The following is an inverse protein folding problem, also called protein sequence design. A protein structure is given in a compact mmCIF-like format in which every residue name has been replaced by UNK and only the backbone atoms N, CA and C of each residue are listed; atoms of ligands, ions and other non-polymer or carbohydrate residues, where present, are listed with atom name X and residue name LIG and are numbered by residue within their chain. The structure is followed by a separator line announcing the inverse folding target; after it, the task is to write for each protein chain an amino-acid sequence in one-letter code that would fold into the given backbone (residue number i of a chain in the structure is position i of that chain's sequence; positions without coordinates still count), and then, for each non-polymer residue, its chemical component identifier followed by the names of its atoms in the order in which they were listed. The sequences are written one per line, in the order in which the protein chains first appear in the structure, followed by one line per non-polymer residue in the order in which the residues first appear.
data_IF_987520721496
#
_entry.id   IF_987520721496
#
_cell.length_a   1.000
_cell.length_b   1.000
_cell.length_c   1.000
_cell.angle_alpha   90.00
_cell.angle_beta   90.00
_cell.angle_gamma   90.00
#
_symmetry.space_group_name_H-M   'P 1'
#
loop_
_entity.id
_entity.type
_entity.pdbx_description
1 polymer ?
#
# COMPACT_ATOMS: atom_id res chain seq x y z
N UNK A 1 16.09 -13.35 15.77
CA UNK A 1 16.74 -11.64 15.29
C UNK A 1 15.88 -10.85 15.58
N UNK A 2 17.00 -10.04 15.90
CA UNK A 2 16.62 -8.36 15.89
C UNK A 2 15.85 -8.09 14.88
N UNK A 3 15.13 -7.17 14.62
CA UNK A 3 14.46 -6.74 13.65
C UNK A 3 14.54 -5.15 14.46
N UNK A 4 14.08 -3.76 13.07
CA UNK A 4 14.28 -2.66 13.61
C UNK A 4 13.33 -1.48 12.42
N UNK A 5 12.63 -1.06 12.87
CA UNK A 5 11.49 -0.06 12.46
C UNK A 5 11.71 1.42 12.73
N UNK A 6 11.52 2.13 11.79
CA UNK A 6 11.36 3.74 12.19
C UNK A 6 9.90 4.11 11.28
N UNK A 7 8.85 4.67 12.21
CA UNK A 7 8.00 5.18 12.11
C UNK A 7 8.07 6.52 10.97
N UNK A 8 7.30 6.45 9.99
CA UNK A 8 7.46 7.67 8.76
C UNK A 8 6.11 8.30 7.86
N UNK A 9 5.78 9.15 8.52
CA UNK A 9 5.81 10.80 9.55
C UNK A 9 5.95 12.17 8.76
N UNK A 10 4.48 12.47 8.96
CA UNK A 10 4.54 13.77 9.05
C UNK A 10 3.38 15.20 9.29
N UNK A 11 2.66 15.93 8.24
CA UNK A 11 1.09 16.65 8.10
C UNK A 11 1.57 17.80 7.22
N UNK A 12 0.59 18.48 6.91
CA UNK A 12 0.58 19.93 6.10
C UNK A 12 -0.30 20.49 6.57
N UNK A 13 0.26 22.36 5.63
CA UNK A 13 -0.56 23.60 6.33
C UNK A 13 -0.36 24.39 4.89
N UNK A 14 -1.17 25.63 4.82
CA UNK A 14 -1.05 26.47 3.70
C UNK A 14 -0.78 27.89 4.33
N UNK A 15 0.45 28.78 4.12
CA UNK A 15 0.32 29.90 4.83
C UNK A 15 1.07 30.79 4.36
N UNK A 16 0.60 32.06 4.61
CA UNK A 16 0.93 33.51 3.75
C UNK A 16 2.22 34.16 4.00
N UNK A 17 3.46 33.60 4.07
CA UNK A 17 4.24 34.80 4.76
C UNK A 17 5.96 34.56 4.24
N UNK A 18 6.36 35.74 3.61
CA UNK A 18 7.60 35.68 2.16
C UNK A 18 8.85 35.88 3.23
N UNK A 19 9.47 35.47 4.32
CA UNK A 19 11.13 35.89 4.74
C UNK A 19 12.26 34.91 5.05
N UNK A 20 12.69 34.94 3.16
CA UNK A 20 13.67 33.94 3.65
C UNK A 20 15.17 34.47 4.65
N UNK A 21 14.88 34.49 6.00
CA UNK A 21 16.08 34.87 6.54
C UNK A 21 17.33 33.44 6.50
N UNK A 22 18.57 33.39 6.40
CA UNK A 22 19.40 32.64 5.93
C UNK A 22 19.60 31.78 7.79
N UNK A 23 19.03 30.85 8.26
CA UNK A 23 19.20 30.06 9.06
C UNK A 23 20.72 29.63 9.20
N UNK A 24 21.19 29.26 9.91
CA UNK A 24 22.78 28.71 10.18
C UNK A 24 22.60 27.60 9.77
N UNK A 25 23.58 26.64 9.00
CA UNK A 25 23.58 25.41 8.78
C UNK A 25 23.70 24.56 10.23
N UNK A 26 22.51 23.46 10.40
CA UNK A 26 22.14 22.78 11.16
C UNK A 26 23.08 21.69 11.12
N UNK A 27 23.62 20.82 11.85
CA UNK A 27 24.42 19.49 11.74
C UNK A 27 23.29 18.08 11.69
N UNK A 28 24.06 17.12 11.04
CA UNK A 28 22.67 16.05 10.83
C UNK A 28 22.76 15.61 12.32
N UNK A 29 21.13 15.07 12.19
CA UNK A 29 20.26 14.74 13.78
C UNK A 29 19.98 13.34 12.99
N UNK A 30 20.28 12.15 14.17
CA UNK A 30 20.10 10.58 13.93
C UNK A 30 19.11 10.21 14.98
N UNK A 31 18.68 9.03 14.19
CA UNK A 31 17.69 8.42 15.27
C UNK A 31 18.37 6.52 15.21
N UNK A 32 18.63 5.85 15.79
CA UNK A 32 18.90 4.40 15.70
C UNK A 32 17.86 3.35 16.05
N UNK A 33 17.74 2.95 15.41
CA UNK A 33 16.96 1.35 15.56
C UNK A 33 17.72 0.37 15.17
N UNK A 34 17.84 -0.60 16.52
CA UNK A 34 18.65 -1.61 16.67
C UNK A 34 20.04 -1.94 16.11
N UNK A 35 20.22 -2.24 14.67
CA UNK A 35 21.79 -2.10 14.29
C UNK A 35 21.77 -1.15 13.15
N UNK A 36 20.66 -0.38 12.50
CA UNK A 36 20.44 0.83 12.11
C UNK A 36 20.17 1.88 12.32
N UNK A 37 21.03 2.98 11.67
CA UNK A 37 20.44 4.93 12.06
C UNK A 37 19.98 5.14 10.44
N UNK A 38 18.74 5.97 10.91
CA UNK A 38 18.14 7.28 10.17
C UNK A 38 18.92 8.53 10.55
N UNK A 39 19.58 8.90 9.32
CA UNK A 39 20.31 10.07 9.55
C UNK A 39 19.70 11.57 8.83
N UNK A 40 19.30 12.38 9.65
CA UNK A 40 18.37 13.27 8.71
C UNK A 40 19.45 14.17 8.75
N UNK A 41 19.58 15.43 7.50
CA UNK A 41 19.88 16.57 6.87
C UNK A 41 19.30 17.73 6.56
N UNK A 42 19.54 18.80 7.07
CA UNK A 42 18.93 19.88 6.99
C UNK A 42 19.40 20.93 6.28
N UNK A 43 18.36 21.88 5.31
CA UNK A 43 19.24 22.68 4.20
C UNK A 43 19.23 21.68 3.00
N UNK A 44 20.61 22.56 2.47
CA UNK A 44 20.34 22.17 1.08
C UNK A 44 21.52 21.24 0.94
N UNK A 45 22.26 20.73 1.68
CA UNK A 45 23.24 19.61 1.89
C UNK A 45 22.73 18.36 1.57
N UNK A 46 23.75 17.30 0.41
CA UNK A 46 22.93 16.09 0.45
C UNK A 46 24.27 14.92 1.33
N UNK A 47 23.24 13.68 1.35
CA UNK A 47 22.07 13.48 1.32
C UNK A 47 21.43 14.08 2.36
N UNK A 48 19.45 14.62 2.02
CA UNK A 48 18.73 15.22 2.91
C UNK A 48 18.07 14.40 3.78
N UNK A 49 18.13 12.93 3.32
CA UNK A 49 17.88 11.38 4.49
C UNK A 49 18.62 10.56 4.19
N UNK A 50 18.68 9.56 4.73
CA UNK A 50 19.78 8.76 4.58
C UNK A 50 19.63 7.37 5.36
N UNK A 51 19.45 6.27 5.74
CA UNK A 51 19.56 5.26 6.05
C UNK A 51 20.68 4.12 6.21
N UNK A 52 21.04 3.89 7.50
CA UNK A 52 22.65 3.14 7.28
C UNK A 52 22.63 2.10 8.11
N UNK A 53 23.65 0.82 8.27
CA UNK A 53 23.96 -0.23 8.50
C UNK A 53 24.88 0.61 9.83
N UNK A 54 24.59 0.44 11.43
CA UNK A 54 25.40 1.54 12.70
C UNK A 54 26.68 0.44 12.17
N UNK A 55 27.11 -0.51 11.92
CA UNK A 55 28.01 -1.59 12.03
C UNK A 55 28.81 -1.93 10.83
N UNK A 56 28.68 -1.40 9.71
CA UNK A 56 29.44 -1.15 8.75
C UNK A 56 29.57 0.03 8.23
N UNK A 57 28.32 1.17 8.15
CA UNK A 57 28.55 2.45 7.86
C UNK A 57 27.94 2.54 6.14
N UNK A 58 27.38 1.12 5.65
CA UNK A 58 26.36 0.99 4.64
C UNK A 58 25.24 1.56 4.37
N UNK A 59 25.28 2.79 3.66
CA UNK A 59 23.96 2.91 2.74
C UNK A 59 23.02 2.24 2.48
N UNK A 60 21.48 2.22 3.06
CA UNK A 60 20.67 1.06 2.95
C UNK A 60 19.57 2.27 1.68
N UNK A 61 19.78 3.33 2.09
CA UNK A 61 18.58 4.06 0.92
C UNK A 61 19.13 5.74 1.54
N UNK A 62 18.70 6.50 0.04
CA UNK A 62 19.02 7.71 0.42
C UNK A 62 17.80 8.57 -0.38
N UNK A 63 17.45 9.83 0.19
CA UNK A 63 16.41 10.34 -0.56
C UNK A 63 16.89 12.08 -0.33
N UNK A 64 17.30 12.61 -1.57
CA UNK A 64 17.46 13.89 -1.16
C UNK A 64 16.45 15.40 -1.31
N UNK A 65 15.33 14.96 -1.79
CA UNK A 65 14.09 15.44 -1.79
C UNK A 65 13.03 15.10 -1.09
N UNK A 66 12.90 14.51 0.35
CA UNK A 66 11.69 14.10 1.27
C UNK A 66 10.70 15.28 1.53
N UNK A 67 10.75 16.24 1.28
CA UNK A 67 9.71 16.90 1.14
C UNK A 67 9.05 16.86 -0.93
N UNK A 68 7.43 15.98 -1.01
CA UNK A 68 6.62 16.38 -2.38
C UNK A 68 5.65 16.67 -2.36
N UNK A 69 5.34 17.33 -3.72
CA UNK A 69 3.85 17.19 -4.02
C UNK A 69 3.47 17.17 -4.98
N UNK A 70 2.30 16.53 -5.50
CA UNK A 70 1.73 16.18 -6.82
C UNK A 70 0.44 17.60 -6.90
N UNK A 71 0.76 18.31 -7.58
CA UNK A 71 -0.33 19.45 -8.00
C UNK A 71 -1.48 18.91 -9.65
N UNK A 72 -2.44 19.10 -9.20
CA UNK A 72 -3.47 19.21 -10.40
C UNK A 72 -3.03 20.87 -11.60
N UNK A 73 -2.48 20.76 -12.20
CA UNK A 73 -3.24 22.13 -13.27
C UNK A 73 -1.87 22.48 -14.19
N UNK A 74 -0.74 21.73 -13.99
CA UNK A 74 0.02 22.57 -14.61
C UNK A 74 1.41 21.26 -15.67
N UNK A 75 2.05 21.90 -16.10
CA UNK A 75 3.22 21.34 -17.09
C UNK A 75 4.12 20.47 -16.28
N UNK A 76 4.70 20.73 -14.93
CA UNK A 76 5.09 20.15 -14.01
C UNK A 76 4.41 20.17 -12.75
N UNK A 77 3.38 18.89 -12.82
CA UNK A 77 2.43 19.03 -11.95
C UNK A 77 3.24 18.59 -10.17
N UNK A 78 4.79 18.19 -9.98
CA UNK A 78 5.37 17.65 -8.96
C UNK A 78 6.21 18.98 -8.29
N UNK A 79 5.76 19.00 -7.53
CA UNK A 79 6.98 20.56 -6.45
C UNK A 79 7.64 19.30 -5.18
N UNK A 80 9.01 20.06 -5.31
CA UNK A 80 9.95 19.31 -4.35
C UNK A 80 10.77 20.36 -3.02
N UNK A 81 11.40 19.62 -2.37
CA UNK A 81 11.70 20.34 -1.33
C UNK A 81 12.45 19.89 0.11
N UNK A 82 12.86 20.58 0.80
CA UNK A 82 14.37 19.39 2.09
C UNK A 82 13.67 20.13 3.57
N UNK A 83 13.94 20.02 4.56
CA UNK A 83 14.05 20.14 5.42
C UNK A 83 14.87 21.70 5.67
N UNK A 84 14.17 22.61 6.32
CA UNK A 84 14.69 23.85 6.75
C UNK A 84 14.97 23.60 8.16
N UNK A 85 14.89 22.89 8.91
CA UNK A 85 15.09 22.78 10.63
C UNK A 85 14.70 21.15 10.62
N UNK A 86 15.38 20.27 11.69
CA UNK A 86 14.96 18.99 12.16
C UNK A 86 15.66 19.21 13.67
N UNK A 87 14.38 18.85 14.53
CA UNK A 87 14.51 18.73 16.30
C UNK A 87 13.99 17.48 16.33
N UNK A 88 14.90 17.23 18.20
CA UNK A 88 14.17 16.07 18.68
C UNK A 88 13.20 16.56 19.55
N UNK A 89 11.97 16.22 19.51
CA UNK A 89 10.50 16.88 20.18
C UNK A 89 10.08 15.17 20.84
N UNK A 90 9.78 14.84 22.13
CA UNK A 90 9.70 13.58 22.67
C UNK A 90 9.67 12.31 22.27
N UNK A 91 11.46 12.50 21.68
CA UNK A 91 11.84 11.17 21.40
C UNK A 91 11.64 10.76 19.75
N UNK A 92 10.86 12.28 19.23
CA UNK A 92 10.92 11.92 17.74
C UNK A 92 12.21 12.84 16.84
N UNK A 93 12.29 12.72 15.68
CA UNK A 93 13.08 13.50 14.89
C UNK A 93 11.98 14.09 13.92
N UNK A 94 11.67 15.43 14.41
CA UNK A 94 10.84 16.77 13.43
C UNK A 94 11.66 17.58 12.71
N UNK A 95 11.01 16.77 11.46
CA UNK A 95 11.55 17.90 10.55
C UNK A 95 10.45 19.22 10.10
N UNK A 96 11.02 19.92 9.57
CA UNK A 96 9.71 20.79 8.82
C UNK A 96 10.42 21.94 8.04
N UNK A 97 10.21 22.35 6.62
CA UNK A 97 10.36 22.42 5.86
C UNK A 97 8.90 22.81 4.68
N UNK A 98 9.50 24.20 3.64
CA UNK A 98 8.40 24.65 2.75
C UNK A 98 8.77 23.77 1.41
N UNK A 99 7.70 23.44 0.35
CA UNK A 99 8.00 23.08 -0.77
C UNK A 99 7.11 24.59 -1.94
N UNK A 100 7.57 24.99 -2.77
CA UNK A 100 7.06 25.91 -3.64
C UNK A 100 6.99 25.22 -5.08
N UNK A 101 5.38 25.84 -5.10
CA UNK A 101 5.38 25.27 -7.07
C UNK A 101 5.72 26.02 -7.64
N UNK A 102 5.62 26.30 -9.27
CA UNK A 102 5.60 27.08 -10.05
C UNK A 102 4.83 28.24 -10.02
N UNK A 103 3.78 27.89 -9.87
CA UNK A 103 2.70 29.14 -9.37
C UNK A 103 2.85 29.84 -8.20
N UNK A 104 3.99 29.59 -7.66
CA UNK A 104 4.36 30.34 -5.99
C UNK A 104 3.26 29.90 -5.03
N UNK A 105 3.15 29.10 -5.01
CA UNK A 105 1.99 28.37 -3.98
C UNK A 105 3.09 27.79 -3.23
N UNK A 106 2.82 28.16 -1.49
CA UNK A 106 3.58 27.23 -0.51
C UNK A 106 3.05 26.37 0.03
N UNK A 107 4.05 25.06 0.22
CA UNK A 107 3.41 24.33 0.74
C UNK A 107 4.47 23.60 2.14
N UNK A 108 3.58 24.39 3.73
CA UNK A 108 4.74 23.74 4.48
C UNK A 108 3.96 22.55 5.26
N UNK A 109 5.16 21.03 5.67
CA UNK A 109 5.39 20.45 6.25
C UNK A 109 5.69 19.93 7.26
N UNK A 110 5.42 19.49 8.11
CA UNK A 110 5.80 19.19 9.51
C UNK A 110 6.13 17.71 10.08
N UNK A 111 7.81 17.35 9.82
CA UNK A 111 7.89 15.93 10.13
C UNK A 111 7.73 15.27 11.41
N UNK A 112 7.63 14.00 11.43
CA UNK A 112 8.43 13.68 12.54
C UNK A 112 9.17 11.92 12.34
N UNK A 113 9.66 11.03 13.14
CA UNK A 113 10.17 9.76 12.75
C UNK A 113 10.42 9.52 14.04
N UNK A 114 10.17 7.64 14.36
CA UNK A 114 10.43 7.18 16.04
C UNK A 114 10.80 6.00 15.05
N UNK A 115 11.70 5.10 16.61
CA UNK A 115 11.96 4.08 15.98
C UNK A 115 11.35 3.19 17.50
N UNK A 116 10.74 2.29 16.59
CA UNK A 116 10.23 1.17 17.24
C UNK A 116 10.71 -0.22 17.58
N UNK A 117 10.82 -0.64 18.70
CA UNK A 117 11.29 -1.93 18.97
C UNK A 117 10.13 -2.94 19.04
N UNK A 118 10.27 -4.28 18.56
CA UNK A 118 9.45 -5.23 18.04
C UNK A 118 8.42 -5.44 19.28
N UNK A 119 7.87 -4.83 20.12
CA UNK A 119 7.03 -5.66 21.37
C UNK A 119 6.01 -4.35 21.80
N UNK A 120 5.88 -3.32 21.32
CA UNK A 120 5.02 -2.30 22.24
C UNK A 120 4.16 -1.84 21.03
N UNK A 121 2.68 -1.11 21.10
CA UNK A 121 1.53 -0.88 20.38
C UNK A 121 1.87 0.28 20.31
N UNK A 122 0.93 1.16 19.48
CA UNK A 122 0.46 2.92 19.54
C UNK A 122 1.43 3.40 19.55
N UNK A 123 1.00 4.77 18.57
CA UNK A 123 1.72 5.78 17.73
C UNK A 123 2.66 5.72 16.52
N UNK A 124 1.88 6.92 15.32
CA UNK A 124 2.29 6.50 14.11
C UNK A 124 3.11 7.88 13.40
N UNK A 125 1.95 8.15 12.65
CA UNK A 125 2.03 9.31 11.73
C UNK A 125 2.76 9.39 10.60
N UNK A 126 2.58 10.71 9.64
CA UNK A 126 2.38 10.76 8.19
C UNK A 126 3.12 11.53 6.79
N UNK A 127 4.50 11.50 6.59
CA UNK A 127 5.73 11.89 5.36
C UNK A 127 5.43 11.54 4.28
N UNK A 128 6.19 11.68 2.95
CA UNK A 128 6.67 10.27 1.79
C UNK A 128 8.09 10.61 1.57
N UNK A 129 8.37 8.91 2.10
CA UNK A 129 10.20 8.85 2.22
C UNK A 129 9.85 7.56 0.25
N UNK A 130 10.92 7.88 -0.52
CA UNK A 130 11.49 6.62 -1.56
C UNK A 130 13.06 6.43 -1.49
N UNK A 131 12.80 5.31 -1.73
CA UNK A 131 13.93 4.92 -1.26
C UNK A 131 14.37 3.28 -1.90
N UNK A 132 15.47 3.87 -2.84
CA UNK A 132 16.66 2.70 -3.17
C UNK A 132 17.86 4.13 -3.81
N UNK A 133 19.02 3.45 -4.09
CA UNK A 133 20.27 4.19 -4.52
C UNK A 133 20.66 5.20 -5.99
N UNK A 134 21.46 5.68 -6.02
CA UNK A 134 22.28 6.11 -7.05
C UNK A 134 23.13 5.27 -8.18
N UNK A 135 22.41 3.38 -8.29
CA UNK A 135 22.50 2.73 -8.93
C UNK A 135 21.82 1.76 -10.09
N UNK A 136 22.06 1.36 -11.25
CA UNK A 136 20.86 1.29 -12.19
C UNK A 136 20.29 -0.33 -11.72
N UNK A 137 18.69 -0.17 -11.59
CA UNK A 137 17.70 -0.86 -11.14
C UNK A 137 18.19 -2.75 -11.82
N UNK A 138 19.44 -3.08 -12.10
CA UNK A 138 19.09 -4.39 -12.42
C UNK A 138 19.74 -5.86 -11.67
N UNK A 139 19.45 -5.16 -10.77
CA UNK A 139 20.05 -6.12 -8.99
C UNK A 139 19.02 -6.41 -8.08
N UNK A 140 17.91 -5.51 -8.62
CA UNK A 140 16.99 -5.63 -7.43
C UNK A 140 15.57 -6.80 -7.55
N UNK A 141 14.91 -6.98 -6.64
CA UNK A 141 14.02 -7.90 -6.61
C UNK A 141 12.97 -6.86 -5.72
N UNK A 142 11.39 -7.12 -6.08
CA UNK A 142 10.59 -6.69 -5.88
C UNK A 142 9.14 -7.60 -5.42
N UNK A 143 8.87 -6.97 -4.50
CA UNK A 143 7.23 -7.73 -3.88
C UNK A 143 6.56 -6.54 -3.58
N UNK A 144 5.43 -6.45 -4.20
CA UNK A 144 4.00 -5.88 -3.78
C UNK A 144 2.90 -7.14 -3.56
N UNK A 145 2.25 -6.46 -2.15
CA UNK A 145 0.78 -7.45 -1.40
C UNK A 145 -0.10 -7.58 -2.91
N UNK A 146 -0.86 -8.74 -2.40
CA UNK A 146 -1.67 -9.25 -3.68
C UNK A 146 -1.49 -9.51 -5.00
N UNK A 147 0.13 -9.00 -5.52
CA UNK A 147 0.34 -9.27 -6.98
C UNK A 147 1.31 -10.44 -6.17
N UNK A 148 0.70 -11.61 -5.98
CA UNK A 148 1.48 -12.68 -6.12
C UNK A 148 2.90 -13.21 -7.01
N UNK A 149 3.29 -12.79 -7.92
CA UNK A 149 4.18 -12.60 -8.49
C UNK A 149 5.51 -12.53 -8.34
N UNK A 150 6.32 -12.91 -8.17
CA UNK A 150 7.49 -12.76 -8.07
C UNK A 150 8.35 -11.63 -8.76
N UNK A 151 8.76 -10.87 -9.03
CA UNK A 151 9.28 -9.57 -9.55
C UNK A 151 10.65 -9.45 -9.58
N UNK A 152 11.06 -10.82 -10.43
CA UNK A 152 12.43 -10.83 -11.32
C UNK A 152 12.21 -9.46 -12.00
N UNK A 153 13.00 -8.49 -12.20
CA UNK A 153 12.95 -7.38 -13.31
C UNK A 153 13.39 -7.72 -15.11
N UNK A 154 12.90 -9.27 -15.41
CA UNK A 154 13.85 -9.72 -16.05
C UNK A 154 12.53 -10.88 -17.04
N UNK A 155 11.27 -11.22 -16.72
CA UNK A 155 10.09 -11.74 -17.31
C UNK A 155 8.98 -11.04 -18.00
N UNK A 156 8.70 -11.53 -18.76
CA UNK A 156 7.39 -11.00 -19.70
C UNK A 156 6.34 -11.51 -18.68
N UNK A 157 4.87 -10.95 -18.39
CA UNK A 157 3.86 -11.11 -17.98
C UNK A 157 2.69 -11.09 -18.96
N UNK A 158 1.67 -11.65 -18.50
CA UNK A 158 0.02 -11.15 -19.43
C UNK A 158 0.13 -9.96 -19.75
N UNK A 159 -0.37 -8.78 -20.78
CA UNK A 159 -0.63 -7.69 -21.42
C UNK A 159 -1.52 -7.33 -20.31
N UNK A 160 -1.58 -6.18 -19.99
CA UNK A 160 -2.75 -5.15 -19.14
C UNK A 160 -3.10 -5.16 -17.87
N UNK A 161 -2.28 -6.44 -17.27
CA UNK A 161 -2.19 -6.43 -15.66
C UNK A 161 -1.42 -5.36 -14.94
N UNK A 162 -1.54 -5.18 -13.94
CA UNK A 162 -0.97 -4.51 -13.05
C UNK A 162 0.55 -5.00 -12.65
N UNK A 163 1.70 -4.28 -12.70
CA UNK A 163 3.24 -5.05 -12.83
C UNK A 163 3.08 -6.23 -13.58
N UNK A 164 2.47 -6.62 -14.91
CA UNK A 164 2.61 -7.45 -15.59
C UNK A 164 3.75 -7.23 -16.80
N UNK A 165 4.07 -5.58 -16.95
CA UNK A 165 5.07 -5.16 -17.66
C UNK A 165 6.29 -4.44 -16.62
N UNK A 166 7.58 -4.86 -16.94
CA UNK A 166 8.32 -4.51 -16.12
C UNK A 166 9.40 -3.22 -16.79
N UNK A 167 8.74 -2.83 -17.69
CA UNK A 167 9.39 -1.79 -18.56
C UNK A 167 8.55 -0.37 -18.18
N UNK A 168 7.58 -0.55 -17.43
CA UNK A 168 6.68 0.70 -16.96
C UNK A 168 7.73 1.04 -15.78
N UNK A 169 7.32 2.72 -15.79
CA UNK A 169 7.72 3.27 -14.68
C UNK A 169 7.73 3.67 -13.77
N UNK A 170 6.41 3.48 -13.17
CA UNK A 170 5.66 3.43 -12.12
C UNK A 170 4.64 1.98 -11.87
N UNK A 171 4.58 1.66 -10.87
CA UNK A 171 3.94 0.32 -10.19
C UNK A 171 2.84 0.77 -8.75
N UNK A 172 2.15 2.30 -8.61
CA UNK A 172 1.35 2.57 -7.88
C UNK A 172 0.10 1.68 -8.07
N UNK A 173 -0.14 1.15 -6.44
CA UNK A 173 -1.18 0.23 -6.45
C UNK A 173 -2.06 0.72 -4.95
N UNK A 174 -3.34 0.88 -5.20
CA UNK A 174 -3.71 1.38 -4.09
C UNK A 174 -3.76 0.49 -2.93
N UNK A 175 -3.67 0.78 -1.60
CA UNK A 175 -3.64 -0.21 -0.37
C UNK A 175 -4.89 -1.16 -0.41
N UNK A 176 -6.33 -0.08 -0.32
CA UNK A 176 -7.40 -1.02 -0.58
C UNK A 176 -7.41 -1.99 -1.54
N UNK A 177 -6.44 -2.27 -2.43
CA UNK A 177 -6.53 -3.22 -3.72
C UNK A 177 -5.29 -4.58 -3.01
N UNK A 178 -4.87 -4.82 -1.76
CA UNK A 178 -3.83 -5.20 -1.19
C UNK A 178 -4.54 -6.18 -0.09
N UNK A 179 -4.71 -7.44 0.07
CA UNK A 179 -4.56 -8.34 1.25
C UNK A 179 -4.41 -8.00 2.36
N UNK A 180 -2.98 -7.24 2.26
CA UNK A 180 -2.22 -6.88 3.22
C UNK A 180 -1.72 -5.64 3.00
N UNK A 181 -1.09 -4.61 2.85
CA UNK A 181 -0.98 -3.57 2.41
C UNK A 181 0.65 -3.60 2.67
N UNK A 182 1.25 -3.40 1.97
CA UNK A 182 2.72 -3.56 2.04
C UNK A 182 3.37 -3.32 0.36
N UNK A 183 4.65 -2.72 0.34
CA UNK A 183 5.70 -3.06 -0.56
C UNK A 183 7.14 -3.23 0.12
N UNK A 184 8.16 -4.05 -0.72
CA UNK A 184 8.85 -4.81 -0.39
C UNK A 184 10.30 -4.90 -1.65
N UNK A 185 11.53 -4.29 -1.24
CA UNK A 185 12.72 -4.57 -2.13
C UNK A 185 13.62 -5.19 -1.59
N UNK A 186 14.75 -5.96 -2.44
CA UNK A 186 16.06 -6.35 -2.06
C UNK A 186 16.57 -6.30 -2.68
N UNK A 187 18.22 -5.70 -2.41
CA UNK A 187 19.13 -5.73 -3.72
C UNK A 187 19.86 -7.03 -3.60
N UNK A 188 19.95 -7.97 -5.03
CA UNK A 188 20.31 -9.24 -4.50
C UNK A 188 21.79 -9.82 -4.26
N UNK A 189 22.28 -8.27 -4.60
CA UNK A 189 23.91 -8.45 -3.98
C UNK A 189 24.32 -8.48 -2.75
N UNK A 190 23.92 -8.33 -1.97
CA UNK A 190 24.23 -7.54 -0.56
C UNK A 190 22.99 -8.32 0.02
N UNK A 191 22.17 -8.51 -0.41
CA UNK A 191 20.81 -9.56 0.51
C UNK A 191 20.39 -8.19 1.50
N UNK A 192 20.31 -6.82 1.57
CA UNK A 192 19.99 -5.95 2.18
C UNK A 192 18.48 -5.83 1.62
N UNK A 193 17.44 -5.53 2.87
CA UNK A 193 16.59 -5.67 2.10
C UNK A 193 15.55 -4.31 3.40
N UNK A 194 14.26 -3.77 2.25
CA UNK A 194 13.43 -2.51 2.53
C UNK A 194 12.15 -2.96 1.99
N UNK A 195 11.28 -2.80 3.63
CA UNK A 195 9.94 -2.67 3.42
C UNK A 195 9.13 -1.69 3.73
N UNK A 196 8.06 -1.19 2.95
CA UNK A 196 6.66 0.07 4.02
C UNK A 196 5.64 -0.70 3.41
N UNK A 197 4.98 -0.25 5.14
CA UNK A 197 3.37 -1.01 4.88
C UNK A 197 2.81 0.42 6.17
N UNK A 198 1.35 1.19 5.52
CA UNK A 198 0.51 1.76 6.69
C UNK A 198 1.02 0.90 7.58
N UNK A 199 0.79 2.04 8.61
CA UNK A 199 0.76 2.19 10.10
C UNK A 199 -0.81 2.87 10.98
N UNK A 200 -1.48 2.17 11.42
CA UNK A 200 -2.67 2.82 12.23
C UNK A 200 -3.75 3.26 10.97
N UNK A 201 -3.86 3.05 9.65
CA UNK A 201 -4.13 3.62 8.36
C UNK A 201 -5.84 3.02 8.58
N UNK A 202 -6.68 3.97 8.58
CA UNK A 202 -8.24 3.52 7.98
C UNK A 202 -8.42 3.82 6.81
N UNK A 203 -8.26 3.36 5.55
CA UNK A 203 -8.51 3.65 4.23
C UNK A 203 -10.00 3.53 3.91
N UNK A 204 -10.26 4.63 3.64
CA UNK A 204 -11.92 5.18 2.80
C UNK A 204 -11.47 5.60 1.97
N UNK A 205 -12.71 5.95 1.07
CA UNK A 205 -13.32 7.04 0.10
C UNK A 205 -14.66 6.87 0.30
N UNK A 206 -15.28 8.50 0.56
CA UNK A 206 -16.22 8.80 0.62
C UNK A 206 -17.25 9.31 -0.96
N UNK A 207 -16.29 9.05 -1.90
CA UNK A 207 -17.12 8.70 -3.17
C UNK A 207 -16.97 7.91 -3.85
N UNK A 208 -18.21 7.25 -4.76
CA UNK A 208 -18.54 6.19 -6.11
C UNK A 208 -16.87 6.93 -6.69
N UNK A 209 -15.85 5.58 -7.16
CA UNK A 209 -14.86 5.84 -8.17
C UNK A 209 -15.12 4.98 -9.72
N UNK A 210 -16.38 5.54 -10.18
CA UNK A 210 -16.72 4.40 -11.17
C UNK A 210 -15.77 4.72 -12.51
N UNK A 211 -14.91 5.58 -12.75
CA UNK A 211 -14.10 6.40 -13.92
C UNK A 211 -12.68 6.60 -13.70
N UNK A 212 -11.82 6.38 -13.98
CA UNK A 212 -10.80 7.34 -14.83
C UNK A 212 -10.70 8.68 -14.46
N UNK A 213 -11.29 9.47 -13.95
CA UNK A 213 -11.55 10.60 -13.61
C UNK A 213 -10.56 11.04 -12.45
N UNK A 214 -9.58 12.40 -12.33
CA UNK A 214 -9.24 12.68 -11.02
C UNK A 214 -10.36 13.46 -10.07
N UNK A 215 -9.94 12.95 -9.38
CA UNK A 215 -11.05 13.14 -7.88
C UNK A 215 -10.61 13.99 -7.15
N UNK A 216 -11.16 14.81 -6.63
CA UNK A 216 -10.22 15.57 -5.63
C UNK A 216 -11.36 15.88 -4.10
N UNK A 217 -11.42 15.46 -2.95
CA UNK A 217 -12.06 14.78 -2.40
C UNK A 217 -11.20 14.99 -0.59
N UNK A 218 -11.75 15.39 0.34
CA UNK A 218 -11.40 15.57 1.41
C UNK A 218 -11.08 14.48 2.37
N UNK A 219 -12.04 13.69 2.15
CA UNK A 219 -12.22 12.40 3.39
C UNK A 219 -11.92 10.75 2.21
N UNK A 220 -11.06 11.59 1.21
CA UNK A 220 -10.13 10.25 0.64
C UNK A 220 -8.41 9.79 1.10
N UNK A 221 -8.99 8.91 2.24
CA UNK A 221 -7.83 8.46 3.21
C UNK A 221 -6.83 7.68 3.30
N UNK A 222 -7.01 6.77 1.86
CA UNK A 222 -6.36 5.88 1.31
C UNK A 222 -5.00 6.01 0.63
N UNK A 223 -4.12 5.59 0.61
CA UNK A 223 -2.43 5.68 0.17
C UNK A 223 -2.32 4.76 -1.38
N UNK A 224 -1.73 4.66 -2.41
CA UNK A 224 -1.15 3.86 -3.36
C UNK A 224 0.55 3.31 -2.53
N UNK A 225 0.64 2.21 -2.19
CA UNK A 225 2.38 1.38 -2.71
C UNK A 225 2.75 1.16 -3.55
N UNK A 226 3.88 1.26 -3.50
CA UNK A 226 4.21 1.08 -5.10
C UNK A 226 6.19 0.87 -5.32
N UNK A 227 6.32 0.98 -6.59
CA UNK A 227 7.96 1.56 -6.62
C UNK A 227 7.93 2.19 -7.78
N UNK A 228 8.80 2.72 -8.20
CA UNK A 228 8.68 4.01 -9.26
C UNK A 228 10.47 3.16 -10.10
N UNK A 229 10.62 3.93 -10.98
CA UNK A 229 11.82 3.71 -11.86
C UNK A 229 12.96 4.63 -12.50
N UNK A 230 11.85 6.10 -12.36
CA UNK A 230 12.17 6.90 -13.08
C UNK A 230 12.09 8.05 -12.04
N UNK A 231 13.17 8.97 -11.57
CA UNK A 231 15.08 9.23 -11.92
C UNK A 231 15.50 8.12 -11.67
N UNK A 232 15.42 7.36 -10.60
CA UNK A 232 16.17 6.56 -9.87
C UNK A 232 14.85 5.50 -9.64
N UNK A 233 15.35 4.39 -9.46
CA UNK A 233 14.59 2.95 -8.40
C UNK A 233 14.40 3.26 -7.41
N UNK A 234 12.88 3.01 -6.49
CA UNK A 234 12.42 3.32 -5.61
C UNK A 234 11.39 3.23 -4.83
N UNK A 235 11.64 2.25 -3.80
CA UNK A 235 9.86 2.18 -3.27
C UNK A 235 9.52 3.50 -2.84
N UNK A 236 8.05 3.73 -2.95
CA UNK A 236 7.22 4.76 -2.67
C UNK A 236 6.16 4.57 -1.88
N UNK A 237 5.14 5.75 -1.33
CA UNK A 237 4.05 5.36 -0.59
C UNK A 237 3.40 6.75 -1.41
N UNK A 238 2.25 6.82 -2.02
CA UNK A 238 1.62 8.03 -2.55
C UNK A 238 -0.04 8.24 -1.69
N UNK A 239 0.13 9.26 -1.21
CA UNK A 239 -1.41 9.69 -0.94
C UNK A 239 -1.69 11.32 -0.82
N UNK A 240 -3.03 10.97 -1.51
CA UNK A 240 -3.74 10.60 -1.26
C UNK A 240 -3.69 9.30 -2.48
N UNK A 241 -4.09 8.26 -2.62
CA UNK A 241 -3.44 6.98 -3.27
C UNK A 241 -3.94 7.26 -4.83
N UNK A 242 -2.71 7.25 -6.06
CA UNK A 242 -2.60 7.78 -7.68
C UNK A 242 -2.54 5.62 -8.00
N UNK A 243 -3.45 5.16 -8.90
CA UNK A 243 -3.18 4.58 -9.63
C UNK A 243 -2.55 4.36 -10.83
N UNK A 244 -1.43 3.43 -11.15
CA UNK A 244 -0.70 3.68 -12.40
C UNK A 244 0.59 3.44 -12.52
N UNK A 245 1.58 2.72 -13.56
CA UNK A 245 1.45 3.73 -15.04
C UNK A 245 0.30 2.30 -15.85
N UNK A 246 -0.13 1.51 -14.84
CA UNK A 246 -1.62 0.43 -15.18
C UNK A 246 -2.31 0.87 -14.20
N UNK A 247 -3.85 0.82 -14.82
CA UNK A 247 -4.83 0.62 -13.46
C UNK A 247 -6.37 -0.03 -14.26
N UNK A 248 -7.25 -0.33 -13.04
CA UNK A 248 -7.99 -1.33 -13.29
C UNK A 248 -9.36 -0.52 -13.45
N UNK A 249 -9.42 1.08 -12.76
CA UNK A 249 -10.57 1.80 -13.31
C UNK A 249 -10.69 2.49 -15.10
N UNK A 250 -10.04 2.66 -15.54
CA UNK A 250 -9.51 3.10 -17.15
C UNK A 250 -8.48 2.65 -17.31
N UNK A 251 -8.37 1.61 -18.47
CA UNK A 251 -7.32 0.89 -18.60
C UNK A 251 -6.84 1.85 -20.49
N UNK A 252 -7.30 2.85 -20.52
CA UNK A 252 -7.14 3.95 -21.67
C UNK A 252 -6.21 4.60 -21.15
N UNK A 253 -5.88 5.01 -19.87
CA UNK A 253 -5.54 6.11 -19.23
C UNK A 253 -4.40 5.47 -18.39
N UNK A 254 -2.91 5.57 -18.65
CA UNK A 254 -1.80 5.33 -17.79
C UNK A 254 -2.19 5.16 -16.34
N UNK A 255 -2.57 7.03 -15.81
CA UNK A 255 -3.03 6.94 -14.23
C UNK A 255 -4.44 7.30 -14.34
N UNK A 256 -4.86 7.14 -12.82
CA UNK A 256 -6.23 7.76 -12.04
C UNK A 256 -5.69 7.91 -10.87
N UNK A 257 -5.95 9.53 -11.01
CA UNK A 257 -5.02 10.29 -9.97
C UNK A 257 -6.87 10.88 -8.72
N UNK A 258 -6.19 10.47 -7.58
CA UNK A 258 -6.55 11.17 -6.22
C UNK A 258 -5.88 12.36 -5.61
N UNK A 259 -6.45 13.52 -5.34
CA UNK A 259 -6.00 14.40 -4.32
C UNK A 259 -6.90 15.03 -3.46
N UNK A 260 -6.12 16.39 -2.47
CA UNK A 260 -7.05 16.54 -1.75
C UNK A 260 -7.22 18.31 -1.70
N UNK A 261 -8.19 18.76 -1.67
CA UNK A 261 -8.12 20.06 -2.02
C UNK A 261 -7.33 21.36 -1.16
N UNK A 262 -6.89 22.15 -2.17
CA UNK A 262 -5.88 22.81 -1.67
C UNK A 262 -6.83 24.40 -1.27
N UNK A 263 -6.89 24.40 0.23
CA UNK A 263 -7.58 25.46 0.86
C UNK A 263 -7.62 25.34 2.03
N UNK A 264 -7.45 26.79 2.40
CA UNK A 264 -6.87 26.91 3.71
C UNK A 264 -7.81 26.40 4.92
N UNK A 265 -6.89 25.68 6.11
CA UNK A 265 -7.64 25.17 6.96
C UNK A 265 -7.87 23.36 7.06
N UNK A 266 -7.24 22.81 5.72
CA UNK A 266 -7.28 21.48 5.57
C UNK A 266 -5.94 20.96 5.72
N UNK A 267 -5.88 19.79 6.31
CA UNK A 267 -4.53 19.21 7.04
C UNK A 267 -4.45 17.76 6.64
N UNK A 268 -3.52 17.18 5.67
CA UNK A 268 -3.63 15.88 5.62
C UNK A 268 -2.68 15.12 6.45
N UNK A 269 -2.49 13.69 6.67
CA UNK A 269 -2.25 12.41 7.70
C UNK A 269 -2.16 11.07 7.13
N UNK A 270 -1.70 10.48 6.37
CA UNK A 270 -1.48 8.66 6.21
C UNK A 270 -0.21 7.70 7.25
N UNK A 271 -0.69 7.50 7.95
CA UNK A 271 0.42 6.68 8.74
C UNK A 271 1.04 5.43 8.26
N UNK A 272 2.91 5.23 9.25
CA UNK A 272 3.65 4.23 8.50
C UNK A 272 4.37 3.46 9.29
N UNK A 273 4.59 2.48 8.86
CA UNK A 273 6.52 1.78 9.32
C UNK A 273 6.85 1.50 8.05
N UNK A 274 8.76 1.73 7.96
CA UNK A 274 9.96 1.25 7.37
C UNK A 274 10.79 0.00 8.03
N UNK A 275 10.68 -1.00 7.60
CA UNK A 275 11.29 -2.06 8.65
C UNK A 275 12.41 -2.35 7.51
N UNK A 276 13.78 -2.47 8.24
CA UNK A 276 15.07 -3.10 6.97
C UNK A 276 15.28 -3.78 8.01
N UNK A 277 16.03 -5.34 6.90
CA UNK A 277 16.98 -6.26 7.81
C UNK A 277 17.50 -6.55 6.48
N UNK A 278 18.99 -8.04 7.15
CA UNK A 278 19.81 -8.52 5.95
C UNK A 278 19.05 -9.96 5.46
N UNK A 279 19.23 -10.54 4.71
CA UNK A 279 19.00 -11.64 3.95
C UNK A 279 19.70 -12.31 3.21
N UNK A 280 20.02 -13.30 2.79
CA UNK A 280 20.38 -13.89 1.69
C UNK A 280 19.53 -14.79 0.90
N UNK A 281 18.51 -14.67 1.28
CA UNK A 281 17.39 -15.53 0.74
C UNK A 281 15.54 -14.73 0.49
N UNK A 282 15.30 -14.30 -0.65
CA UNK A 282 14.12 -13.67 -0.77
C UNK A 282 12.81 -14.28 -0.16
N UNK A 283 12.64 -15.34 0.03
CA UNK A 283 11.73 -16.06 -0.07
C UNK A 283 11.69 -15.73 1.71
N UNK A 284 12.53 -15.89 2.46
CA UNK A 284 12.53 -16.02 3.97
C UNK A 284 11.87 -14.03 4.26
N UNK A 285 12.89 -13.32 3.13
CA UNK A 285 12.36 -11.94 3.20
C UNK A 285 11.14 -11.67 2.84
N UNK A 286 10.11 -11.96 2.17
CA UNK A 286 8.75 -11.84 1.35
C UNK A 286 8.18 -12.73 2.86
N UNK A 287 8.45 -13.96 3.29
CA UNK A 287 7.45 -14.16 4.69
C UNK A 287 8.22 -13.11 6.05
N UNK A 288 9.03 -12.92 6.11
CA UNK A 288 9.51 -12.18 7.15
C UNK A 288 8.96 -10.88 6.90
N UNK A 289 8.69 -10.00 6.23
CA UNK A 289 7.97 -8.59 5.82
C UNK A 289 6.34 -9.34 5.74
N UNK A 290 5.77 -10.01 5.64
CA UNK A 290 4.59 -10.46 5.19
C UNK A 290 4.26 -10.67 6.63
N UNK A 291 5.01 -11.54 7.83
CA UNK A 291 4.57 -11.44 9.08
C UNK A 291 4.65 -10.07 9.95
N UNK A 292 5.84 -9.12 10.10
CA UNK A 292 6.02 -7.95 10.59
C UNK A 292 4.70 -6.91 10.37
N UNK A 293 4.39 -7.01 8.76
CA UNK A 293 3.45 -5.92 8.13
C UNK A 293 1.72 -6.79 8.97
N UNK A 294 1.62 -7.94 8.53
CA UNK A 294 0.53 -8.70 9.27
C UNK A 294 0.23 -8.45 11.04
N UNK A 295 1.74 -8.73 11.40
CA UNK A 295 1.52 -8.24 13.55
C UNK A 295 1.55 -7.02 13.82
N UNK A 296 1.71 -5.94 12.88
CA UNK A 296 2.03 -4.72 12.62
C UNK A 296 0.10 -3.77 13.22
N UNK A 297 -0.59 -5.08 11.67
CA UNK A 297 -1.88 -4.57 11.43
C UNK A 297 -2.77 -5.37 12.44
N UNK A 298 -2.31 -6.39 13.19
CA UNK A 298 -2.91 -6.93 14.12
C UNK A 298 -4.28 -7.63 14.13
N UNK A 299 -4.44 -8.01 12.59
CA UNK A 299 -5.78 -7.97 12.28
C UNK A 299 -6.50 -9.07 13.63
N UNK A 300 -8.14 -8.65 13.76
CA UNK A 300 -8.85 -9.72 14.49
C UNK A 300 -9.12 -11.16 13.91
N UNK A 301 -8.42 -12.38 14.86
CA UNK A 301 -7.81 -13.40 14.36
C UNK A 301 -9.81 -14.47 15.15
N UNK A 302 -10.86 -13.97 14.74
CA UNK A 302 -11.83 -14.58 15.41
C UNK A 302 -11.41 -16.27 15.15
N UNK A 303 -11.67 -17.23 16.46
CA UNK A 303 -11.36 -18.57 16.86
C UNK A 303 -12.97 -18.99 16.44
N UNK A 304 -13.03 -19.09 14.85
CA UNK A 304 -14.37 -20.40 15.14
C UNK A 304 -14.20 -21.65 14.23
N UNK A 305 -14.86 -23.15 15.06
CA UNK A 305 -14.73 -23.67 14.53
C UNK A 305 -15.04 -23.87 12.91
N UNK A 306 -14.13 -25.18 12.56
CA UNK A 306 -13.94 -25.14 10.85
C UNK A 306 -15.38 -25.89 10.82
N UNK A 307 -16.00 -26.53 11.50
CA UNK A 307 -17.31 -27.29 11.35
C UNK A 307 -18.72 -26.01 11.19
N UNK A 308 -18.70 -25.36 11.82
CA UNK A 308 -19.31 -24.02 12.00
C UNK A 308 -19.50 -23.29 10.67
N UNK A 309 -18.10 -22.66 10.42
CA UNK A 309 -17.86 -22.20 9.32
C UNK A 309 -18.55 -23.09 7.98
N UNK A 310 -18.03 -24.28 7.60
CA UNK A 310 -18.46 -25.18 6.81
C UNK A 310 -20.49 -25.12 6.47
N UNK A 311 -21.07 -25.39 8.41
CA UNK A 311 -22.45 -25.13 8.22
C UNK A 311 -22.98 -24.12 7.71
N UNK A 312 -22.29 -23.13 7.99
CA UNK A 312 -22.77 -21.72 7.56
C UNK A 312 -22.35 -21.53 6.12
N UNK A 313 -21.70 -21.85 5.53
CA UNK A 313 -21.42 -22.12 3.73
C UNK A 313 -22.84 -22.68 3.26
N UNK A 314 -22.92 -23.97 3.98
CA UNK A 314 -23.67 -24.82 3.42
C UNK A 314 -25.17 -24.34 3.55
N UNK A 315 -25.85 -23.71 4.59
CA UNK A 315 -26.51 -22.81 4.89
C UNK A 315 -27.08 -21.36 3.98
N UNK A 316 -26.00 -20.46 3.45
CA UNK A 316 -25.88 -19.73 2.84
C UNK A 316 -25.96 -20.37 1.79
N UNK A 317 -25.64 -21.68 0.69
CA UNK A 317 -25.55 -22.40 -0.51
C UNK A 317 -27.09 -22.83 -0.47
N UNK A 318 -27.57 -22.99 0.50
CA UNK A 318 -28.94 -23.55 0.40
C UNK A 318 -29.64 -22.70 0.21
N UNK A 319 -30.00 -21.87 0.98
CA UNK A 319 -30.54 -19.96 0.70
C UNK A 319 -30.57 -19.77 -0.88
N UNK A 320 -29.30 -19.37 -1.45
CA UNK A 320 -29.07 -18.98 -2.72
C UNK A 320 -29.56 -19.76 -4.34
N UNK A 321 -29.26 -21.23 -3.43
CA UNK A 321 -29.51 -21.97 -4.50
C UNK A 321 -31.22 -22.30 -5.05
N UNK A 322 -31.60 -21.55 -5.68
CA UNK A 322 -32.69 -21.45 -6.53
C UNK A 322 -33.10 -21.42 -7.78
N UNK A 323 -34.21 -21.84 -8.30
CA UNK A 323 -34.42 -21.35 -9.55
C UNK A 323 -34.30 -20.10 -10.22
N UNK A 324 -33.57 -19.55 -10.65
CA UNK A 324 -33.52 -17.89 -11.55
C UNK A 324 -33.90 -18.18 -12.90
N UNK A 325 -34.67 -17.80 -13.27
CA UNK A 325 -35.40 -17.70 -14.17
C UNK A 325 -35.69 -19.19 -15.22
N UNK A 326 -35.77 -19.52 -14.59
CA UNK A 326 -36.23 -21.36 -15.09
C UNK A 326 -35.51 -22.20 -14.69
N UNK A 327 -34.01 -21.44 -14.64
CA UNK A 327 -32.70 -22.50 -14.16
C UNK A 327 -32.41 -22.34 -13.03
N UNK A 328 -31.59 -23.48 -12.29
CA UNK A 328 -31.00 -24.05 -11.13
C UNK A 328 -29.73 -23.62 -11.10
N UNK A 329 -29.27 -23.16 -9.91
CA UNK A 329 -28.03 -22.04 -9.74
C UNK A 329 -28.17 -21.75 -8.53
N UNK A 330 -27.08 -20.69 -8.29
CA UNK A 330 -26.58 -19.30 -7.50
C UNK A 330 -26.56 -18.02 -8.06
N UNK A 331 -27.18 -16.88 -7.29
CA UNK A 331 -26.42 -15.91 -8.26
C UNK A 331 -24.98 -15.28 -8.28
N UNK A 332 -24.39 -14.72 -9.44
CA UNK A 332 -22.99 -14.23 -9.46
C UNK A 332 -22.59 -13.33 -8.34
N UNK A 333 -23.82 -12.73 -8.10
CA UNK A 333 -23.33 -11.56 -7.04
C UNK A 333 -24.48 -11.13 -5.93
N UNK A 334 -24.59 -10.59 -4.46
CA UNK A 334 -25.58 -10.15 -4.15
C UNK A 334 -24.75 -8.96 -4.08
N UNK A 335 -25.57 -7.58 -2.97
CA UNK A 335 -25.29 -6.41 -1.90
C UNK A 335 -25.28 -6.59 -1.11
N UNK A 336 -24.36 -6.11 -0.28
CA UNK A 336 -23.82 -5.98 1.15
C UNK A 336 -24.88 -4.98 2.22
N UNK A 337 -25.09 -4.90 3.30
CA UNK A 337 -25.23 -5.76 4.11
C UNK A 337 -26.57 -6.43 3.85
N UNK A 338 -27.52 -6.53 2.63
CA UNK A 338 -28.73 -6.58 2.98
C UNK A 338 -28.97 -8.12 1.99
N UNK A 339 -28.04 -8.23 1.37
CA UNK A 339 -27.96 -9.59 0.78
C UNK A 339 -28.85 -9.54 -0.54
N UNK A 340 -29.32 -8.91 -1.10
CA UNK A 340 -30.15 -8.37 -2.36
C UNK A 340 -29.65 -8.77 -3.77
N UNK A 341 -30.16 -9.71 -4.60
CA UNK A 341 -29.43 -10.17 -5.19
C UNK A 341 -29.24 -9.19 -6.52
N UNK A 342 -27.62 -9.03 -6.86
CA UNK A 342 -27.82 -7.60 -7.76
C UNK A 342 -27.10 -8.59 -9.07
N UNK A 343 -26.92 -9.61 -9.79
CA UNK A 343 -26.59 -10.34 -10.89
C UNK A 343 -26.52 -11.77 -10.56
N UNK A 344 -27.57 -12.79 -11.76
CA UNK A 344 -27.77 -13.53 -11.92
C UNK A 344 -27.09 -14.43 -13.50
N UNK A 345 -25.89 -15.06 -13.02
CA UNK A 345 -25.16 -14.92 -14.17
C UNK A 345 -24.56 -16.41 -14.08
N UNK A 346 -24.54 -17.24 -14.56
CA UNK A 346 -24.34 -18.63 -13.93
C UNK A 346 -22.99 -19.40 -14.77
N UNK A 347 -22.01 -18.58 -14.07
CA UNK A 347 -20.62 -18.58 -14.28
C UNK A 347 -19.62 -19.90 -13.75
N UNK A 348 -19.31 -20.57 -14.42
CA UNK A 348 -18.76 -21.63 -14.44
C UNK A 348 -16.74 -21.39 -14.19
N UNK A 349 -16.13 -21.94 -13.72
CA UNK A 349 -14.51 -22.37 -14.06
C UNK A 349 -14.00 -21.12 -13.46
N UNK A 350 -13.01 -20.05 -13.91
CA UNK A 350 -12.11 -19.63 -12.75
C UNK A 350 -12.73 -18.76 -12.33
N UNK A 351 -13.68 -17.69 -12.24
CA UNK A 351 -14.35 -16.72 -11.39
C UNK A 351 -15.93 -17.15 -11.10
N UNK A 352 -15.74 -18.44 -11.28
CA UNK A 352 -17.10 -19.33 -11.62
C UNK A 352 -17.85 -20.61 -10.49
N UNK A 353 -18.41 -20.51 -9.36
CA UNK A 353 -18.09 -21.58 -8.56
C UNK A 353 -19.37 -22.20 -8.14
N UNK A 354 -20.48 -22.34 -9.38
CA UNK A 354 -21.42 -23.27 -9.60
C UNK A 354 -21.17 -24.92 -9.50
N UNK A 355 -20.29 -25.15 -10.44
CA UNK A 355 -20.03 -26.58 -9.68
C UNK A 355 -19.26 -26.99 -8.45
N UNK A 356 -18.36 -26.17 -8.07
CA UNK A 356 -17.42 -26.76 -6.45
C UNK A 356 -19.26 -26.71 -5.59
N UNK A 357 -19.78 -25.74 -5.30
CA UNK A 357 -21.42 -25.30 -4.77
C UNK A 357 -22.07 -25.97 -5.15
N UNK A 358 -22.39 -26.55 -6.35
CA UNK A 358 -23.40 -27.60 -6.22
C UNK A 358 -22.59 -29.51 -6.15
N UNK A 359 -21.55 -29.73 -5.83
CA UNK A 359 -20.62 -30.62 -5.28
C UNK A 359 -20.81 -30.49 -3.74
N UNK A 360 -20.72 -29.66 -3.24
CA UNK A 360 -20.43 -28.98 -1.54
C UNK A 360 -22.47 -29.28 -1.27
N UNK A 361 -22.92 -29.04 -2.03
CA UNK A 361 -24.70 -29.26 -1.59
C UNK A 361 -24.91 -30.91 -1.08
N UNK A 362 -24.93 -31.34 -2.68
CA UNK A 362 -24.43 -33.21 -3.13
C UNK A 362 -24.28 -33.83 -1.95
N UNK A 363 -22.80 -33.36 -1.25
CA UNK A 363 -22.11 -33.74 -0.74
C UNK A 363 -22.52 -33.71 0.95
N UNK A 364 -23.35 -32.28 1.51
CA UNK A 364 -23.64 -32.68 2.38
C UNK A 364 -25.52 -33.04 2.72
N UNK A 365 -25.92 -32.84 1.48
CA UNK A 365 -27.05 -33.50 1.05
C UNK A 365 -27.35 -34.97 1.89
N UNK A 366 -26.24 -35.51 1.12
CA UNK A 366 -26.18 -37.14 1.31
C UNK A 366 -25.54 -37.50 2.64
N UNK A 367 -25.03 -36.99 3.41
CA UNK A 367 -24.06 -36.95 5.02
C UNK A 367 -25.56 -36.58 5.86
N UNK A 368 -25.98 -35.68 5.67
CA UNK A 368 -26.81 -35.19 6.69
C UNK A 368 -28.51 -36.29 6.45
N UNK A 369 -28.73 -36.24 4.99
CA UNK A 369 -30.26 -36.73 4.44
C UNK A 369 -31.12 -35.75 4.10
N UNK A 370 -30.20 -34.41 4.38
CA UNK A 370 -31.41 -33.07 3.71
C UNK A 370 -31.54 -33.52 2.02
N UNK A 371 -32.70 -34.19 1.59
CA UNK A 371 -32.58 -34.39 -0.03
C UNK A 371 -32.97 -33.00 -0.95
N UNK A 372 -33.42 -31.60 -0.04
CA UNK A 372 -33.97 -30.99 -0.67
C UNK A 372 -31.90 -30.25 -1.19
N UNK A 373 -30.99 -30.19 -0.27
CA UNK A 373 -29.70 -29.65 -0.94
C UNK A 373 -29.31 -30.73 -1.74
N UNK A 374 -28.95 -31.94 -1.81
CA UNK A 374 -28.99 -32.92 -2.74
C UNK A 374 -29.56 -32.73 -3.93
N UNK A 375 -30.76 -32.67 -3.99
CA UNK A 375 -31.51 -32.40 -4.94
C UNK A 375 -31.17 -30.72 -5.84
N UNK A 376 -30.57 -30.40 -4.85
CA UNK A 376 -30.63 -29.04 -6.24
C UNK A 376 -28.75 -29.12 -6.08
N UNK A 377 -28.70 -29.48 -5.54
CA UNK A 377 -27.18 -30.03 -5.88
C UNK A 377 -27.12 -30.66 -7.18
N UNK A 378 -27.89 -31.40 -7.42
CA UNK A 378 -28.10 -32.39 -8.33
C UNK A 378 -28.57 -31.76 -9.96
N UNK A 379 -29.41 -30.78 -9.62
CA UNK A 379 -29.95 -30.14 -10.74
C UNK A 379 -29.37 -29.30 -11.09
N UNK A 380 -28.32 -28.41 -10.80
CA UNK A 380 -27.21 -27.74 -10.88
C UNK A 380 -25.63 -28.75 -11.86
N UNK A 381 -25.71 -29.81 -11.10
CA UNK A 381 -24.61 -30.46 -12.03
C UNK A 381 -25.99 -30.80 -13.44
N UNK A 382 -26.40 -30.96 -13.38
CA UNK A 382 -27.79 -31.49 -15.00
C UNK A 382 -27.86 -30.72 -15.57
N UNK A 383 -27.44 -29.11 -15.44
CA UNK A 383 -27.82 -27.92 -16.43
C UNK A 383 -26.03 -27.98 -17.35
#
# INVERSE_FOLDING_TARGET
MKFSSLAAVAALAATNTLARHLQPRQEPVTLQSGDYELVITPGDAEPSVAMRETASGTVLFVEEQPLQILLNGDVTNTANGKYAAVVTEDGALVGTGDVLSASGSVFSFKTATRSHPMADSQSGVQLPLHLWPDQPARSSRLRISGSWHLVRLQGTRSPGVLAGDLNNNYFYIREMRMPLPFVMMQDSTSGQHLSLGPQDASPASPVDEPNGNWWIDEGITYASLGAQRVPSTKLAIVYPGIEGEKNYINPAAPFVYRSHPVTNGVTHSYSFRINAAPSADFGLDVRQSWRYHHDMVNPEIASVPANDVYRASIDLLGFYGADYNGWPGFPFSCNLPDGDIREITFQMGFIGQQLPAAHLLLRDGYLTGQSNLADMGRRILDF
#
